data_IF_827440142050
#
_entry.id   IF_827440142050
#
_cell.length_a   1.000
_cell.length_b   1.000
_cell.length_c   1.000
_cell.angle_alpha   90.00
_cell.angle_beta   90.00
_cell.angle_gamma   90.00
#
_symmetry.space_group_name_H-M   'P 1'
#
loop_
_entity.id
_entity.type
_entity.pdbx_description
1 polymer ?
#
# COMPACT_ATOMS: atom_id res chain seq x y z
N UNK A 1 71.06 7.01 45.00
CA UNK A 1 71.58 8.00 43.86
C UNK A 1 70.29 7.26 42.52
N UNK A 2 69.43 7.88 43.58
CA UNK A 2 68.25 7.16 42.21
C UNK A 2 68.01 8.14 41.14
N UNK A 3 67.87 7.92 39.96
CA UNK A 3 66.96 8.51 38.72
C UNK A 3 67.00 7.89 37.48
N UNK A 4 66.33 7.25 36.52
CA UNK A 4 64.69 7.67 36.49
C UNK A 4 64.30 7.11 35.43
N UNK A 5 63.36 6.51 35.73
CA UNK A 5 62.43 5.79 34.09
C UNK A 5 61.65 6.72 33.47
N UNK A 6 62.07 6.71 32.51
CA UNK A 6 61.50 7.43 31.89
C UNK A 6 59.78 6.47 30.70
N UNK A 7 58.64 6.13 31.65
CA UNK A 7 57.70 6.26 31.50
C UNK A 7 57.10 7.26 30.55
N UNK A 8 56.91 6.76 29.37
CA UNK A 8 56.63 7.67 28.01
C UNK A 8 54.53 7.42 28.71
N UNK A 9 54.09 8.33 29.12
CA UNK A 9 52.92 8.65 29.00
C UNK A 9 51.87 8.54 28.39
N UNK A 10 51.09 8.00 28.03
CA UNK A 10 49.47 7.77 27.69
C UNK A 10 49.17 9.35 26.55
N UNK A 11 48.97 9.37 25.38
CA UNK A 11 48.26 9.93 23.96
C UNK A 11 46.63 9.18 25.09
N UNK A 12 45.37 10.34 25.95
CA UNK A 12 44.80 10.14 26.06
C UNK A 12 43.87 11.23 25.63
N UNK A 13 42.91 11.05 24.81
CA UNK A 13 41.91 11.85 24.91
C UNK A 13 41.21 12.29 23.22
N UNK A 14 41.07 11.19 22.34
CA UNK A 14 40.15 11.27 21.32
C UNK A 14 38.53 11.74 21.53
N UNK A 15 38.48 12.72 22.26
CA UNK A 15 37.04 13.10 22.25
C UNK A 15 36.25 13.04 20.81
N UNK A 16 34.32 12.86 20.89
CA UNK A 16 33.55 12.60 20.11
C UNK A 16 34.42 14.04 19.19
N UNK A 17 34.58 13.81 17.52
CA UNK A 17 35.20 14.41 17.00
C UNK A 17 33.81 15.05 16.25
N UNK A 18 33.62 16.38 16.32
CA UNK A 18 32.82 17.31 15.91
C UNK A 18 32.51 16.70 14.28
N UNK A 19 31.04 17.10 14.25
CA UNK A 19 30.81 16.53 12.69
C UNK A 19 30.86 17.88 11.66
N UNK A 20 31.73 17.75 10.76
CA UNK A 20 31.51 18.57 9.66
C UNK A 20 30.45 19.63 9.65
N UNK A 21 30.52 20.99 9.35
CA UNK A 21 29.55 21.57 8.79
C UNK A 21 29.07 21.31 7.31
N UNK A 22 29.70 20.90 6.81
CA UNK A 22 29.31 20.09 5.32
C UNK A 22 28.45 19.11 5.57
N UNK A 23 29.00 18.20 6.53
CA UNK A 23 27.95 16.81 6.56
C UNK A 23 26.86 17.59 7.04
N UNK A 24 26.23 18.18 7.53
CA UNK A 24 25.33 18.73 8.54
C UNK A 24 24.60 19.37 7.48
N UNK A 25 25.47 20.41 6.69
CA UNK A 25 24.74 20.61 5.35
C UNK A 25 23.86 19.64 4.58
N UNK A 26 24.98 19.13 4.45
CA UNK A 26 24.31 17.79 3.33
C UNK A 26 23.16 16.90 4.11
N UNK A 27 23.28 16.36 5.32
CA UNK A 27 21.84 16.14 6.02
C UNK A 27 20.83 16.87 5.85
N UNK A 28 21.10 18.09 5.94
CA UNK A 28 19.76 19.00 5.90
C UNK A 28 19.25 19.06 4.80
N UNK A 29 19.93 18.77 3.72
CA UNK A 29 19.63 19.14 1.87
C UNK A 29 18.51 17.89 2.16
N UNK A 30 19.29 16.54 2.46
CA UNK A 30 18.85 15.26 2.07
C UNK A 30 17.37 14.90 3.00
N UNK A 31 17.27 15.37 4.43
CA UNK A 31 16.37 15.54 5.32
C UNK A 31 15.13 16.29 4.23
N UNK A 32 15.29 17.62 3.82
CA UNK A 32 14.41 18.28 2.63
C UNK A 32 13.60 17.28 1.84
N UNK A 33 14.53 17.11 1.33
CA UNK A 33 14.41 16.37 -0.17
C UNK A 33 13.12 15.10 0.82
N UNK A 34 13.44 14.42 1.58
CA UNK A 34 12.86 13.11 1.78
C UNK A 34 11.41 13.96 1.82
N UNK A 35 11.38 15.06 2.94
CA UNK A 35 10.02 15.62 3.20
C UNK A 35 9.31 15.67 1.91
N UNK A 36 10.12 16.32 0.71
CA UNK A 36 9.33 16.75 -0.15
C UNK A 36 9.23 15.56 -0.91
N UNK A 37 9.81 14.63 -0.62
CA UNK A 37 9.34 13.04 -1.37
C UNK A 37 7.94 12.40 -0.48
N UNK A 38 8.16 12.48 0.82
CA UNK A 38 6.97 11.67 1.41
C UNK A 38 5.81 12.32 0.84
N UNK A 39 5.49 13.69 0.79
CA UNK A 39 4.25 14.21 0.38
C UNK A 39 3.76 14.33 -1.17
N UNK A 40 4.77 13.97 -1.76
CA UNK A 40 4.29 13.22 -3.24
C UNK A 40 4.06 12.13 -2.97
N UNK A 41 4.33 11.30 -2.21
CA UNK A 41 3.86 10.02 -1.46
C UNK A 41 2.66 9.63 -1.35
N UNK A 42 2.70 10.83 -0.16
CA UNK A 42 1.04 10.88 0.42
C UNK A 42 0.25 11.26 -0.72
N UNK A 43 0.41 12.43 -1.62
CA UNK A 43 -0.44 12.43 -2.63
C UNK A 43 -1.33 11.40 -3.56
N UNK A 44 0.15 10.45 -4.09
CA UNK A 44 0.00 10.24 -5.29
C UNK A 44 -0.91 8.51 -4.01
N UNK A 45 -0.51 8.03 -2.77
CA UNK A 45 -1.45 6.97 -2.27
C UNK A 45 -3.02 6.89 -2.15
N UNK A 46 -2.90 8.90 -2.05
CA UNK A 46 -4.80 9.20 -1.73
C UNK A 46 -5.28 9.56 -3.13
N UNK A 47 -4.54 9.31 -4.19
CA UNK A 47 -5.19 9.25 -5.86
C UNK A 47 -5.35 7.41 -6.23
N UNK A 48 -4.84 6.75 -5.62
CA UNK A 48 -5.03 5.66 -6.17
C UNK A 48 -5.68 4.83 -5.46
N UNK A 49 -6.08 5.17 -4.04
CA UNK A 49 -7.46 4.81 -3.19
C UNK A 49 -9.05 5.31 -3.46
N UNK A 50 -8.65 5.64 -4.81
CA UNK A 50 -10.31 6.38 -5.13
C UNK A 50 -10.45 4.97 -6.33
N UNK A 51 -10.85 4.01 -5.35
CA UNK A 51 -11.15 2.46 -5.86
C UNK A 51 -12.15 2.75 -7.23
N UNK A 52 -12.02 2.52 -8.50
CA UNK A 52 -12.76 2.38 -9.66
C UNK A 52 -13.18 1.15 -9.81
N UNK A 53 -15.27 1.18 -10.13
CA UNK A 53 -16.09 0.17 -9.81
C UNK A 53 -16.02 -0.79 -11.30
N UNK A 54 -14.98 -0.79 -11.70
CA UNK A 54 -14.20 -1.48 -13.28
C UNK A 54 -13.12 -2.40 -13.00
N UNK A 55 -13.58 -3.64 -13.56
CA UNK A 55 -12.77 -4.97 -13.61
C UNK A 55 -11.06 -4.51 -14.13
N UNK A 56 -10.55 -3.60 -15.20
CA UNK A 56 -10.12 -3.59 -15.78
C UNK A 56 -9.29 -2.27 -14.92
N UNK A 57 -9.77 -1.08 -14.67
CA UNK A 57 -9.25 -0.44 -13.76
C UNK A 57 -8.88 -0.69 -12.04
N UNK A 58 -9.58 -1.47 -11.49
CA UNK A 58 -9.21 -2.52 -10.54
C UNK A 58 -7.31 -3.21 -10.68
N UNK A 59 -7.34 -3.82 -11.73
CA UNK A 59 -6.31 -4.57 -12.11
C UNK A 59 -4.73 -3.30 -12.61
N UNK A 60 -5.31 -2.03 -13.38
CA UNK A 60 -4.97 -1.17 -13.37
C UNK A 60 -4.14 -0.50 -11.96
N UNK A 61 -5.13 -0.29 -10.97
CA UNK A 61 -5.00 0.02 -9.70
C UNK A 61 -3.75 -0.81 -8.54
N UNK A 62 -4.47 -1.51 -8.71
CA UNK A 62 -3.49 -2.78 -7.92
C UNK A 62 -2.03 -2.29 -8.81
N UNK A 63 -1.87 -2.53 -9.88
CA UNK A 63 -0.46 -2.73 -10.42
C UNK A 63 0.67 -1.55 -9.95
N UNK A 64 -0.59 -0.04 -10.36
CA UNK A 64 0.44 1.28 -9.79
C UNK A 64 0.43 1.26 -8.11
N UNK A 65 -0.15 0.88 -7.48
CA UNK A 65 -0.39 0.62 -6.00
C UNK A 65 1.10 -0.49 -6.01
N UNK A 66 1.41 -1.32 -6.60
CA UNK A 66 2.47 -2.14 -6.15
C UNK A 66 3.62 -1.37 -6.47
N UNK A 67 3.79 -0.61 -7.18
CA UNK A 67 4.85 0.39 -7.91
C UNK A 67 5.48 1.65 -6.81
N UNK A 68 4.07 1.74 -6.20
CA UNK A 68 4.25 2.88 -5.35
C UNK A 68 4.54 2.64 -3.93
N UNK A 69 3.95 0.79 -3.43
CA UNK A 69 3.99 1.03 -2.28
C UNK A 69 5.90 0.03 -2.33
N UNK A 70 6.52 -0.36 -3.17
CA UNK A 70 7.97 -0.70 -3.54
C UNK A 70 9.05 0.67 -3.08
N UNK A 71 8.00 1.84 -3.92
CA UNK A 71 8.92 3.07 -4.12
C UNK A 71 8.51 3.70 -2.27
N UNK A 72 7.47 3.31 -1.62
CA UNK A 72 7.13 3.53 -0.25
C UNK A 72 7.89 2.98 0.63
N UNK A 73 8.82 1.84 0.53
CA UNK A 73 9.38 1.30 1.53
C UNK A 73 10.65 1.20 1.20
N UNK A 74 11.58 2.07 0.18
CA UNK A 74 12.30 2.37 0.13
C UNK A 74 12.78 3.75 0.57
N UNK A 75 11.47 4.99 0.48
CA UNK A 75 11.68 5.40 1.25
C UNK A 75 11.74 5.58 2.73
N UNK A 76 11.34 4.61 3.30
CA UNK A 76 11.24 3.73 4.38
C UNK A 76 12.65 3.74 5.47
N UNK A 77 13.32 2.98 4.31
CA UNK A 77 14.63 2.76 4.70
C UNK A 77 15.13 3.93 4.98
N UNK A 78 15.08 4.81 3.86
CA UNK A 78 15.90 6.29 4.29
C UNK A 78 15.45 6.96 5.73
N UNK A 79 14.23 7.19 5.57
CA UNK A 79 13.48 8.28 6.89
C UNK A 79 14.40 7.09 8.17
N UNK A 80 14.31 5.81 8.12
CA UNK A 80 14.71 5.47 9.61
C UNK A 80 16.16 5.70 9.55
N UNK A 81 17.11 5.83 8.55
CA UNK A 81 18.92 6.18 8.45
C UNK A 81 18.68 7.49 9.06
N UNK A 82 17.75 8.61 8.51
CA UNK A 82 17.23 10.13 8.61
C UNK A 82 17.94 10.31 10.16
N UNK A 83 16.66 9.55 10.58
CA UNK A 83 16.12 9.20 11.99
C UNK A 83 17.25 9.46 12.65
N UNK A 84 17.61 7.82 12.49
CA UNK A 84 19.23 7.24 13.86
C UNK A 84 20.20 8.43 13.14
N UNK A 85 20.56 9.34 12.29
CA UNK A 85 21.41 10.08 12.21
C UNK A 85 20.94 11.43 13.05
N UNK A 86 19.62 11.81 12.61
CA UNK A 86 19.55 13.03 13.60
C UNK A 86 19.80 12.85 15.03
N UNK A 87 19.52 11.66 15.40
CA UNK A 87 19.78 11.32 17.20
C UNK A 87 21.61 11.60 17.46
N UNK A 88 22.07 11.37 16.70
CA UNK A 88 23.25 11.51 16.87
C UNK A 88 23.88 12.67 16.77
N UNK A 89 23.29 13.67 15.48
CA UNK A 89 23.66 14.86 15.20
C UNK A 89 22.69 16.19 16.74
N UNK A 90 21.55 15.65 16.98
CA UNK A 90 21.07 16.66 17.82
C UNK A 90 21.50 16.35 19.03
N UNK A 91 22.41 14.86 19.64
CA UNK A 91 23.35 14.87 20.79
C UNK A 91 24.63 15.74 20.59
N UNK A 92 24.86 16.08 19.32
CA UNK A 92 26.34 16.22 19.29
C UNK A 92 26.32 18.22 18.85
N UNK A 93 25.32 18.45 18.18
CA UNK A 93 25.21 19.98 18.12
C UNK A 93 25.36 20.85 18.66
N UNK A 94 25.31 21.80 18.60
CA UNK A 94 25.36 23.18 19.89
C UNK A 94 23.43 23.66 19.95
N UNK A 95 23.16 23.91 21.26
CA UNK A 95 21.57 24.52 20.88
C UNK A 95 21.01 25.11 19.92
N UNK A 96 21.50 26.00 19.70
CA UNK A 96 20.91 26.82 18.31
C UNK A 96 20.68 26.29 17.07
N UNK A 97 21.59 25.19 16.85
CA UNK A 97 21.78 23.97 15.78
C UNK A 97 20.53 23.00 16.05
N UNK A 98 20.65 22.44 17.33
CA UNK A 98 19.55 21.43 17.70
C UNK A 98 18.02 22.42 17.33
N UNK A 99 17.95 23.37 17.94
CA UNK A 99 16.63 24.48 17.49
C UNK A 99 16.33 24.21 16.20
N UNK A 100 17.20 24.28 15.30
CA UNK A 100 16.87 24.60 13.91
C UNK A 100 16.44 23.27 12.85
N UNK A 101 17.29 22.16 13.69
CA UNK A 101 16.77 20.52 13.35
C UNK A 101 15.95 19.80 13.37
N UNK A 102 15.23 20.42 14.86
CA UNK A 102 14.26 19.37 15.50
C UNK A 102 12.95 19.82 14.95
N UNK A 103 12.73 21.02 14.42
CA UNK A 103 11.19 20.43 13.73
C UNK A 103 11.25 19.47 12.56
N UNK A 104 12.19 19.76 11.51
CA UNK A 104 12.01 18.98 10.35
C UNK A 104 12.56 17.73 10.86
N UNK A 105 12.96 17.44 11.59
CA UNK A 105 13.08 15.74 12.08
C UNK A 105 12.20 14.85 12.25
N UNK A 106 11.04 16.47 13.50
CA UNK A 106 10.04 15.74 14.31
C UNK A 106 8.95 15.73 12.59
N UNK A 107 8.86 16.56 11.94
CA UNK A 107 8.03 16.38 11.00
C UNK A 107 8.39 14.94 10.16
N UNK A 108 9.27 14.78 9.98
CA UNK A 108 9.67 13.15 9.19
C UNK A 108 9.12 12.13 10.34
N UNK A 109 9.20 12.04 11.40
CA UNK A 109 8.74 10.67 11.93
C UNK A 109 7.44 10.97 12.26
N UNK A 110 6.64 12.01 12.32
CA UNK A 110 4.79 12.42 12.44
C UNK A 110 4.39 12.05 10.83
N UNK A 111 4.99 12.25 9.65
CA UNK A 111 4.83 12.01 8.46
C UNK A 111 4.74 10.40 7.59
N UNK A 112 6.24 9.69 8.32
CA UNK A 112 6.68 8.84 7.70
C UNK A 112 5.81 7.29 8.07
N UNK A 113 5.80 7.06 9.45
CA UNK A 113 4.76 6.34 10.02
C UNK A 113 3.61 6.08 9.58
N UNK A 114 2.95 7.39 10.06
CA UNK A 114 1.47 6.72 9.13
C UNK A 114 1.37 6.88 7.97
N UNK A 115 2.10 7.17 7.00
CA UNK A 115 2.07 7.26 5.62
C UNK A 115 2.42 5.56 5.53
N UNK A 116 3.48 4.78 5.83
CA UNK A 116 3.78 3.30 5.86
C UNK A 116 2.37 2.12 5.85
N UNK A 117 1.82 2.81 7.37
CA UNK A 117 0.75 2.01 7.72
C UNK A 117 -0.29 2.29 6.69
N UNK A 118 -0.80 3.29 6.64
CA UNK A 118 -1.32 3.22 5.57
C UNK A 118 -1.65 3.15 4.03
N UNK A 119 -0.28 2.90 3.54
CA UNK A 119 0.13 2.27 2.22
C UNK A 119 -0.13 0.68 2.96
N UNK A 120 0.28 -0.01 3.71
CA UNK A 120 0.09 -1.36 3.94
C UNK A 120 -1.67 -1.51 4.18
N UNK A 121 -2.18 -0.71 5.00
CA UNK A 121 -3.27 -0.77 5.12
C UNK A 121 -4.36 -0.68 3.44
N UNK A 122 -3.88 -0.33 2.56
CA UNK A 122 -4.20 -0.35 1.13
C UNK A 122 -3.90 -1.11 0.59
N UNK A 123 -2.88 -1.99 0.37
CA UNK A 123 -2.65 -3.04 -0.37
C UNK A 123 -3.58 -4.20 0.06
N UNK A 124 -3.60 -4.32 1.69
CA UNK A 124 -4.85 -5.03 2.12
C UNK A 124 -6.37 -5.10 1.65
N UNK A 125 -6.49 -3.95 1.21
CA UNK A 125 -7.62 -3.57 0.59
C UNK A 125 -7.95 -3.75 -0.77
N UNK A 126 -6.65 -3.53 -1.62
CA UNK A 126 -7.01 -3.54 -2.97
C UNK A 126 -7.04 -4.90 -3.31
N UNK A 127 -6.04 -5.77 -2.34
CA UNK A 127 -6.21 -7.48 -2.65
C UNK A 127 -7.50 -7.86 -2.18
N UNK A 128 -8.21 -7.50 -1.08
CA UNK A 128 -9.71 -8.14 -0.97
C UNK A 128 -10.72 -8.07 -1.88
N UNK A 129 -10.63 -6.27 -2.33
CA UNK A 129 -11.27 -5.69 -3.20
C UNK A 129 -11.15 -6.92 -4.76
N UNK A 130 -9.90 -7.60 -5.20
CA UNK A 130 -9.31 -8.01 -6.42
C UNK A 130 -10.34 -9.71 -6.24
N UNK A 131 -10.16 -10.26 -4.74
CA UNK A 131 -10.59 -11.48 -4.51
C UNK A 131 -12.33 -11.83 -5.12
N UNK A 132 -13.03 -10.26 -4.48
CA UNK A 132 -14.26 -9.47 -4.19
C UNK A 132 -15.27 -10.06 -5.45
N UNK A 133 -14.07 -9.21 -6.52
CA UNK A 133 -14.18 -9.16 -8.23
C UNK A 133 -14.07 -10.31 -8.40
N UNK A 134 -13.15 -11.04 -8.98
CA UNK A 134 -13.18 -12.09 -9.22
C UNK A 134 -13.96 -13.27 -8.42
N UNK A 135 -14.63 -13.70 -7.82
CA UNK A 135 -15.38 -14.16 -7.12
C UNK A 135 -16.81 -13.84 -8.08
N UNK A 136 -17.44 -12.65 -7.86
CA UNK A 136 -18.48 -12.04 -8.38
C UNK A 136 -18.07 -12.23 -9.83
N UNK A 137 -17.17 -12.01 -10.72
CA UNK A 137 -17.19 -12.42 -11.69
C UNK A 137 -17.24 -14.35 -12.31
N UNK A 138 -16.67 -14.62 -11.32
CA UNK A 138 -17.36 -16.18 -11.57
C UNK A 138 -18.48 -16.01 -11.76
N UNK A 139 -19.19 -16.45 -10.47
CA UNK A 139 -20.49 -16.18 -10.07
C UNK A 139 -21.28 -15.67 -11.40
N UNK A 140 -20.83 -14.76 -11.82
CA UNK A 140 -21.74 -14.17 -12.84
C UNK A 140 -21.70 -14.59 -14.37
N UNK A 141 -20.81 -15.25 -14.77
CA UNK A 141 -20.41 -16.27 -15.74
C UNK A 141 -21.09 -17.74 -15.52
N UNK A 142 -21.12 -18.49 -14.34
CA UNK A 142 -22.14 -19.21 -13.96
C UNK A 142 -23.59 -18.92 -14.26
N UNK A 143 -24.08 -17.99 -13.97
CA UNK A 143 -25.02 -17.79 -14.29
C UNK A 143 -26.04 -17.33 -15.36
N UNK A 144 -24.78 -16.49 -15.91
CA UNK A 144 -25.31 -16.02 -16.87
C UNK A 144 -25.92 -16.96 -18.15
N UNK A 145 -25.28 -18.58 -18.49
CA UNK A 145 -25.56 -19.63 -19.55
C UNK A 145 -27.03 -20.04 -18.61
N UNK A 146 -27.27 -20.34 -17.46
CA UNK A 146 -28.59 -20.94 -17.18
C UNK A 146 -29.83 -19.35 -17.06
N UNK A 147 -29.31 -18.05 -16.91
CA UNK A 147 -30.38 -17.17 -17.27
C UNK A 147 -31.00 -17.17 -18.40
N UNK A 148 -29.90 -16.90 -19.69
CA UNK A 148 -30.21 -17.19 -20.96
C UNK A 148 -30.87 -17.84 -21.23
N UNK A 149 -30.66 -19.51 -21.04
CA UNK A 149 -31.62 -20.71 -21.01
C UNK A 149 -32.87 -20.15 -20.79
N UNK A 150 -32.91 -19.90 -19.32
CA UNK A 150 -34.42 -19.79 -18.64
C UNK A 150 -35.31 -18.55 -19.65
N UNK A 151 -34.55 -17.62 -20.12
CA UNK A 151 -35.63 -16.85 -20.28
C UNK A 151 -36.04 -17.17 -22.03
N UNK A 152 -35.00 -17.87 -22.77
CA UNK A 152 -35.09 -18.30 -24.06
C UNK A 152 -36.17 -19.44 -24.21
N UNK A 153 -36.48 -20.31 -22.63
CA UNK A 153 -37.11 -21.48 -22.24
C UNK A 153 -38.88 -20.41 -22.41
N UNK A 154 -38.61 -19.56 -21.43
CA UNK A 154 -40.15 -18.63 -20.81
C UNK A 154 -40.48 -18.11 -22.48
N UNK A 155 -39.78 -17.50 -23.23
CA UNK A 155 -40.09 -16.80 -23.86
C UNK A 155 -40.76 -18.20 -25.26
N UNK A 156 -40.52 -19.50 -25.28
CA UNK A 156 -41.34 -19.96 -25.72
C UNK A 156 -42.78 -21.06 -25.34
N UNK A 157 -42.92 -20.44 -24.16
CA UNK A 157 -43.99 -20.72 -23.53
C UNK A 157 -44.88 -19.15 -23.59
N UNK A 158 -45.34 -19.39 -24.83
CA UNK A 158 -46.33 -18.24 -25.18
C UNK A 158 -47.85 -19.25 -25.16
N UNK A 159 -48.52 -18.11 -23.95
CA UNK A 159 -50.06 -18.72 -23.68
C UNK A 159 -51.26 -18.68 -25.06
N UNK A 160 -50.71 -18.34 -26.35
CA UNK A 160 -51.16 -17.87 -27.34
C UNK A 160 -51.27 -18.64 -28.47
N UNK A 161 -50.32 -19.62 -28.52
CA UNK A 161 -49.94 -20.76 -29.59
C UNK A 161 -50.08 -22.23 -28.87
N UNK A 162 -50.18 -22.43 -27.36
CA UNK A 162 -50.30 -23.95 -27.05
C UNK A 162 -52.04 -24.07 -27.70
N UNK A 163 -52.25 -25.09 -28.56
CA UNK A 163 -53.27 -25.47 -28.78
C UNK A 163 -53.64 -26.61 -27.23
N UNK A 164 -55.11 -26.49 -27.07
CA UNK A 164 -55.63 -27.56 -26.05
C UNK A 164 -54.26 -28.60 -25.86
N UNK A 165 -54.57 -29.19 -26.87
CA UNK A 165 -53.51 -30.66 -27.03
C UNK A 165 -52.06 -30.43 -26.98
N UNK A 166 -51.37 -29.85 -27.30
CA UNK A 166 -50.11 -29.06 -26.57
C UNK A 166 -50.23 -28.98 -25.09
N UNK A 167 -50.79 -27.99 -24.55
CA UNK A 167 -51.18 -27.96 -22.92
C UNK A 167 -51.17 -29.35 -22.38
N UNK A 168 -52.00 -30.25 -22.83
CA UNK A 168 -52.51 -31.75 -22.17
C UNK A 168 -50.79 -32.76 -22.60
N UNK A 169 -50.39 -32.53 -23.38
CA UNK A 169 -48.85 -33.27 -23.56
C UNK A 169 -48.09 -32.21 -22.86
N UNK A 170 -47.29 -31.11 -22.26
CA UNK A 170 -47.07 -31.10 -21.55
C UNK A 170 -47.39 -31.15 -20.42
N UNK A 171 -48.30 -31.40 -19.88
CA UNK A 171 -48.79 -32.03 -18.49
C UNK A 171 -48.50 -33.49 -18.05
N UNK A 172 -48.56 -34.06 -19.32
CA UNK A 172 -48.76 -35.49 -19.23
C UNK A 172 -47.06 -35.88 -19.06
N UNK A 173 -45.82 -34.82 -19.55
CA UNK A 173 -44.43 -34.99 -19.41
C UNK A 173 -43.98 -34.60 -18.11
N UNK A 174 -44.92 -33.67 -17.54
CA UNK A 174 -43.72 -33.29 -15.95
C UNK A 174 -45.04 -33.76 -14.94
N UNK A 175 -45.85 -34.86 -15.04
CA UNK A 175 -46.34 -35.82 -14.10
C UNK A 175 -46.01 -37.27 -14.50
N UNK A 176 -45.25 -37.61 -15.43
CA UNK A 176 -44.72 -39.05 -15.98
C UNK A 176 -43.33 -39.03 -15.61
N UNK A 177 -42.54 -38.06 -14.97
CA UNK A 177 -40.95 -37.85 -14.39
C UNK A 177 -41.08 -37.81 -13.48
N UNK A 178 -42.03 -38.01 -12.40
CA UNK A 178 -42.21 -38.25 -11.13
C UNK A 178 -42.22 -39.82 -10.10
N UNK A 179 -42.58 -40.57 -11.63
CA UNK A 179 -42.70 -41.58 -10.72
C UNK A 179 -41.03 -42.74 -11.70
N UNK A 180 -39.69 -42.58 -11.02
CA UNK A 180 -38.95 -43.52 -11.05
C UNK A 180 -37.80 -43.35 -10.24
#
# INVERSE_FOLDING_TARGET
MEKELAAGDAQLGAGPQPVSTSDQEKFEQVLDAELAHLARLEERLEEVGQARLDAQAICTQLNDHKLLSAEILHHRGLAERLLGISALLLHACPPPRQQHLQPSVQTLRERAEPLFLRSAASAMQLEHAQALLAQFSEAHEELAPWLQETQLAAARLCPHDISYEAFKEQQGLLQGSGGH
#
